data_IF_083380214546
#
_entry.id   IF_083380214546
#
_cell.length_a   1.000
_cell.length_b   1.000
_cell.length_c   1.000
_cell.angle_alpha   90.00
_cell.angle_beta   90.00
_cell.angle_gamma   90.00
#
_symmetry.space_group_name_H-M   'P 1'
#
loop_
_entity.id
_entity.type
_entity.pdbx_description
1 polymer ?
#
# COMPACT_ATOMS: atom_id res chain seq x y z
N UNK A 1 37.13 -43.14 -51.65
CA UNK A 1 38.39 -43.39 -50.66
C UNK A 1 38.27 -42.69 -48.80
N UNK A 2 37.90 -43.85 -48.60
CA UNK A 2 38.72 -44.33 -47.97
C UNK A 2 39.27 -44.31 -46.78
N UNK A 3 39.22 -44.67 -45.24
CA UNK A 3 39.84 -45.13 -44.56
C UNK A 3 39.13 -44.87 -43.00
N UNK A 4 38.37 -45.70 -42.78
CA UNK A 4 39.07 -46.60 -41.66
C UNK A 4 40.03 -45.89 -40.61
N UNK A 5 38.90 -46.19 -38.97
CA UNK A 5 39.30 -47.10 -38.22
C UNK A 5 40.11 -46.42 -37.06
N UNK A 6 40.11 -46.79 -35.56
CA UNK A 6 39.64 -47.53 -34.66
C UNK A 6 40.18 -47.13 -33.22
N UNK A 7 38.61 -47.72 -32.65
CA UNK A 7 38.65 -48.42 -31.58
C UNK A 7 39.79 -48.83 -30.73
N UNK A 8 39.42 -48.99 -29.02
CA UNK A 8 40.33 -49.81 -28.31
C UNK A 8 39.72 -48.91 -27.08
N UNK A 9 38.90 -49.50 -25.92
CA UNK A 9 38.93 -50.41 -25.22
C UNK A 9 39.21 -50.56 -23.73
N UNK A 10 38.78 -50.83 -23.21
CA UNK A 10 38.69 -51.33 -21.84
C UNK A 10 38.50 -50.13 -20.09
N UNK A 11 37.12 -51.13 -19.45
CA UNK A 11 37.01 -51.79 -18.79
C UNK A 11 37.67 -51.59 -17.10
N UNK A 12 36.24 -51.56 -16.44
CA UNK A 12 36.03 -52.23 -14.81
C UNK A 12 36.56 -51.24 -13.85
N UNK A 13 35.93 -51.31 -13.26
CA UNK A 13 35.60 -51.57 -11.97
C UNK A 13 34.54 -51.15 -10.74
N UNK A 14 34.04 -52.02 -10.50
CA UNK A 14 32.95 -51.86 -9.76
C UNK A 14 33.30 -52.27 -8.11
N UNK A 15 32.55 -50.98 -7.72
CA UNK A 15 33.16 -50.98 -6.47
C UNK A 15 31.46 -50.34 -5.51
N UNK A 16 30.82 -52.17 -5.06
CA UNK A 16 29.41 -51.59 -4.40
C UNK A 16 30.29 -51.16 -2.91
N UNK A 17 29.34 -50.17 -2.59
CA UNK A 17 29.69 -49.51 -0.68
C UNK A 17 27.58 -49.31 -0.32
N UNK A 18 27.55 -50.87 0.17
CA UNK A 18 26.00 -50.35 0.88
C UNK A 18 26.44 -49.38 1.77
N UNK A 19 25.82 -48.63 2.48
CA UNK A 19 25.05 -48.00 3.59
C UNK A 19 23.83 -47.26 3.77
N UNK A 20 23.04 -48.15 4.32
CA UNK A 20 21.62 -47.68 4.44
C UNK A 20 21.57 -46.68 5.47
N UNK A 21 21.63 -45.42 5.27
CA UNK A 21 21.09 -44.65 6.10
C UNK A 21 19.80 -44.43 6.03
N UNK A 22 19.14 -44.31 7.41
CA UNK A 22 17.79 -44.11 7.53
C UNK A 22 17.74 -42.71 7.88
N UNK A 23 17.04 -42.03 6.94
CA UNK A 23 16.17 -40.64 6.95
C UNK A 23 15.08 -41.05 7.37
N UNK A 24 15.19 -39.83 8.98
CA UNK A 24 14.11 -39.84 10.14
C UNK A 24 13.47 -38.54 8.84
N UNK A 25 12.56 -38.45 8.89
CA UNK A 25 11.38 -37.57 8.55
C UNK A 25 11.35 -37.13 9.73
N UNK A 26 12.26 -35.35 9.66
CA UNK A 26 11.71 -34.92 10.96
C UNK A 26 10.85 -33.55 10.28
N UNK A 27 9.16 -33.96 10.79
CA UNK A 27 8.69 -32.84 10.40
C UNK A 27 9.11 -31.37 10.66
N UNK A 28 9.35 -30.54 10.18
CA UNK A 28 9.99 -29.22 10.49
C UNK A 28 8.36 -28.19 10.24
N UNK A 29 7.77 -28.51 11.19
CA UNK A 29 6.56 -27.28 11.32
C UNK A 29 7.16 -25.44 12.07
N UNK A 30 7.40 -25.76 10.75
CA UNK A 30 7.67 -23.85 10.57
C UNK A 30 6.12 -23.06 11.30
N UNK A 31 6.44 -22.79 13.04
CA UNK A 31 5.76 -21.82 13.45
C UNK A 31 6.24 -20.43 12.40
N UNK A 32 5.10 -20.29 11.64
CA UNK A 32 5.29 -18.70 10.90
C UNK A 32 5.09 -17.97 12.54
N UNK A 33 5.99 -17.66 12.61
CA UNK A 33 6.17 -16.51 13.89
C UNK A 33 5.11 -15.26 13.22
N UNK A 34 4.35 -14.52 13.18
CA UNK A 34 3.26 -13.63 12.68
C UNK A 34 4.45 -12.12 13.59
N UNK A 35 5.14 -11.72 13.08
CA UNK A 35 6.08 -10.68 13.10
C UNK A 35 5.66 -9.38 13.01
N UNK A 36 4.56 -9.23 14.16
CA UNK A 36 3.87 -7.73 14.22
C UNK A 36 5.29 -6.87 13.48
N UNK A 37 5.72 -6.80 13.09
CA UNK A 37 6.51 -5.53 12.26
C UNK A 37 5.83 -4.03 11.70
N UNK A 38 5.44 -3.56 12.40
CA UNK A 38 5.05 -1.94 12.38
C UNK A 38 6.57 -1.88 11.26
N UNK A 39 5.94 -1.79 10.03
CA UNK A 39 6.52 -1.31 8.71
C UNK A 39 6.27 -0.31 8.77
N UNK A 40 6.68 0.33 9.37
CA UNK A 40 7.96 1.94 8.68
C UNK A 40 8.54 1.44 7.41
N UNK A 41 7.91 1.85 6.44
CA UNK A 41 8.31 1.48 5.33
C UNK A 41 10.11 2.08 5.04
N UNK A 42 10.49 1.01 5.10
CA UNK A 42 12.07 1.81 5.23
C UNK A 42 12.21 1.95 3.47
N UNK A 43 11.37 3.10 3.12
CA UNK A 43 12.42 3.63 1.68
C UNK A 43 13.87 4.34 2.08
N UNK A 44 14.62 3.64 3.19
CA UNK A 44 16.14 3.79 3.13
C UNK A 44 16.58 4.04 2.14
N UNK A 45 16.83 4.81 1.33
CA UNK A 45 18.06 4.78 0.44
C UNK A 45 17.50 6.10 -0.89
N UNK A 46 16.45 6.68 -0.85
CA UNK A 46 15.99 7.99 -1.56
C UNK A 46 16.12 9.53 -0.44
N UNK A 47 17.04 10.43 -0.05
CA UNK A 47 17.36 11.48 0.72
C UNK A 47 15.82 12.27 0.12
N UNK A 48 15.45 12.60 -0.56
CA UNK A 48 14.12 12.84 -1.38
C UNK A 48 12.42 11.93 -0.84
N UNK A 49 12.74 10.70 -0.29
CA UNK A 49 11.63 10.10 0.51
C UNK A 49 10.33 10.78 0.91
N UNK A 50 9.19 11.22 0.68
CA UNK A 50 8.51 11.70 1.53
C UNK A 50 7.78 11.06 2.30
N UNK A 51 7.98 11.42 3.72
CA UNK A 51 7.57 10.12 4.50
C UNK A 51 5.94 10.44 5.03
N UNK A 52 5.11 10.24 5.20
CA UNK A 52 3.59 10.43 5.21
C UNK A 52 3.29 10.29 7.07
N UNK A 53 3.80 11.25 7.73
CA UNK A 53 3.14 11.68 9.12
C UNK A 53 1.51 11.55 9.30
N UNK A 54 0.74 10.96 10.26
CA UNK A 54 -0.82 10.67 10.21
C UNK A 54 -0.89 11.26 11.48
N UNK A 55 -2.05 12.23 11.96
CA UNK A 55 -2.10 13.19 12.92
C UNK A 55 -3.26 14.17 13.26
N UNK A 56 -3.76 14.55 14.53
CA UNK A 56 -4.36 15.15 14.35
C UNK A 56 -3.60 17.00 14.78
N UNK A 57 -3.63 17.57 14.47
CA UNK A 57 -3.22 19.39 14.53
C UNK A 57 -3.65 19.67 15.31
N UNK A 58 -2.45 20.39 16.52
CA UNK A 58 -2.48 20.78 17.51
C UNK A 58 -2.49 22.17 17.53
N UNK A 59 -1.57 22.81 16.58
CA UNK A 59 -1.46 23.86 16.51
C UNK A 59 -0.94 24.75 14.49
N UNK A 60 -0.69 25.47 13.75
CA UNK A 60 -0.36 25.75 13.12
C UNK A 60 -0.28 27.38 12.76
N UNK A 61 1.11 27.81 12.47
CA UNK A 61 0.97 28.91 12.16
C UNK A 61 1.64 29.27 10.07
N UNK A 62 2.11 30.17 9.94
CA UNK A 62 2.25 30.73 8.46
C UNK A 62 3.94 29.51 8.26
N UNK A 63 4.64 29.33 9.00
CA UNK A 63 6.17 28.42 8.90
C UNK A 63 5.91 26.86 9.52
N UNK A 64 4.85 26.70 10.60
CA UNK A 64 5.07 25.62 11.36
C UNK A 64 3.29 24.59 11.58
N UNK A 65 3.56 23.68 11.56
CA UNK A 65 2.51 22.71 11.75
C UNK A 65 2.97 21.82 13.09
N UNK A 66 2.25 21.66 14.28
CA UNK A 66 2.30 20.58 15.21
C UNK A 66 1.48 20.07 15.16
N UNK A 67 1.72 18.57 14.79
CA UNK A 67 0.79 17.26 14.94
C UNK A 67 1.29 16.31 16.26
N UNK A 68 -0.32 16.04 16.82
CA UNK A 68 -0.12 15.16 17.72
C UNK A 68 -0.43 13.49 16.48
N UNK A 69 0.71 12.94 16.73
CA UNK A 69 0.46 11.30 16.34
C UNK A 69 0.21 10.40 17.41
N UNK A 70 0.08 9.27 16.80
CA UNK A 70 0.30 8.16 17.90
C UNK A 70 1.47 7.88 18.79
N UNK A 71 2.92 7.91 17.87
CA UNK A 71 4.07 8.08 18.98
C UNK A 71 4.29 9.34 19.12
N UNK A 72 3.61 10.53 19.53
CA UNK A 72 3.87 11.67 20.08
C UNK A 72 3.62 12.96 19.31
N UNK A 73 4.03 14.05 19.68
CA UNK A 73 4.09 15.31 19.01
C UNK A 73 5.26 15.39 18.21
N UNK A 74 4.92 15.80 17.22
CA UNK A 74 6.09 16.28 15.58
C UNK A 74 5.36 17.55 15.28
N UNK A 75 6.79 18.43 15.22
CA UNK A 75 6.78 19.62 14.94
C UNK A 75 7.12 19.40 13.37
N UNK A 76 6.79 20.46 12.50
CA UNK A 76 6.81 20.38 10.83
C UNK A 76 7.14 22.11 10.54
N UNK A 77 8.69 22.27 9.99
CA UNK A 77 8.19 23.47 8.93
C UNK A 77 7.38 23.28 7.91
N UNK A 78 6.74 24.52 7.73
CA UNK A 78 5.62 24.57 6.58
C UNK A 78 6.45 25.37 5.33
N UNK A 79 6.95 24.33 4.10
CA UNK A 79 6.95 25.18 2.67
C UNK A 79 6.19 25.80 2.09
N UNK A 80 6.16 27.39 2.10
CA UNK A 80 5.47 27.86 0.62
C UNK A 80 5.38 27.25 -0.48
N UNK A 81 4.73 27.19 -1.39
CA UNK A 81 3.15 27.14 -1.22
C UNK A 81 2.88 25.75 -0.49
N UNK A 82 1.39 25.91 0.67
CA UNK A 82 1.47 24.72 1.61
C UNK A 82 -0.13 24.84 0.94
N UNK A 83 -0.05 23.42 0.46
CA UNK A 83 -1.44 22.97 -0.10
C UNK A 83 -2.19 21.91 0.80
N UNK A 84 -3.41 21.78 1.06
CA UNK A 84 -3.87 21.31 1.98
C UNK A 84 -5.59 20.89 1.04
N UNK A 85 -5.31 19.58 0.81
CA UNK A 85 -6.48 18.59 0.18
C UNK A 85 -7.40 18.16 0.83
N UNK A 86 -8.98 18.01 0.67
CA UNK A 86 -9.73 17.31 1.04
C UNK A 86 -10.49 15.90 0.29
N UNK A 87 -10.90 15.56 1.01
CA UNK A 87 -11.99 14.84 0.12
C UNK A 87 -13.39 14.66 -0.78
N UNK A 88 -13.35 15.27 -2.28
CA UNK A 88 -14.66 15.36 -2.64
C UNK A 88 -15.55 14.40 -2.78
N UNK A 89 -16.96 13.84 -3.10
CA UNK A 89 -17.51 13.22 -3.53
C UNK A 89 -17.35 12.96 -4.92
N UNK A 90 -16.96 12.01 -5.57
CA UNK A 90 -16.82 11.91 -7.14
C UNK A 90 -17.68 10.47 -7.85
N UNK A 91 -17.64 9.77 -8.83
CA UNK A 91 -18.06 9.32 -10.08
C UNK A 91 -16.92 8.71 -10.87
N UNK A 92 -17.06 7.05 -11.26
CA UNK A 92 -15.81 6.76 -11.98
C UNK A 92 -15.73 7.08 -13.54
N UNK A 93 -16.29 8.43 -13.92
CA UNK A 93 -16.27 9.27 -15.05
C UNK A 93 -15.05 9.84 -14.82
N UNK A 94 -14.56 9.73 -13.76
CA UNK A 94 -13.49 10.91 -13.39
C UNK A 94 -12.03 9.76 -13.49
N UNK A 95 -12.86 8.36 -13.08
CA UNK A 95 -11.37 7.66 -13.32
C UNK A 95 -10.99 7.16 -14.79
N UNK A 96 -9.51 7.92 -15.57
CA UNK A 96 -9.50 7.85 -16.79
C UNK A 96 -8.12 7.21 -16.97
N UNK A 97 -7.88 6.72 -17.98
CA UNK A 97 -6.43 6.20 -18.33
C UNK A 97 -5.42 7.06 -17.65
N UNK A 98 -4.19 6.45 -17.21
CA UNK A 98 -3.14 7.95 -16.56
C UNK A 98 -3.45 8.36 -15.11
N UNK A 99 -4.84 8.77 -15.31
CA UNK A 99 -5.52 8.70 -13.34
C UNK A 99 -4.32 7.73 -12.80
N UNK A 100 -4.20 9.12 -11.37
CA UNK A 100 -3.40 8.37 -10.34
C UNK A 100 -4.28 7.94 -9.25
N UNK A 101 -4.70 6.88 -8.90
CA UNK A 101 -5.73 6.53 -7.82
C UNK A 101 -5.24 5.11 -6.82
N UNK A 102 -6.11 5.70 -5.94
CA UNK A 102 -6.00 4.67 -4.29
C UNK A 102 -7.03 3.70 -4.84
N UNK A 103 -6.78 2.49 -4.58
CA UNK A 103 -8.13 1.21 -4.80
C UNK A 103 -8.22 0.44 -3.39
N UNK A 104 -8.93 0.49 -2.65
CA UNK A 104 -9.05 -0.52 -1.61
C UNK A 104 -9.89 -1.98 -1.90
N UNK A 105 -9.86 -2.80 -2.24
CA UNK A 105 -10.01 -3.77 -2.79
C UNK A 105 -10.42 -5.29 -1.24
N UNK A 106 -11.33 -6.09 -2.41
CA UNK A 106 -11.24 -6.86 -1.35
C UNK A 106 -10.90 -8.37 -2.27
N UNK A 107 -10.31 -9.58 -1.85
CA UNK A 107 -9.93 -10.88 -2.92
C UNK A 107 -11.13 -11.48 -2.74
N UNK A 108 -11.86 -12.08 -3.82
CA UNK A 108 -12.70 -13.08 -3.72
C UNK A 108 -12.51 -14.78 -3.95
N UNK A 109 -13.39 -15.26 -3.59
CA UNK A 109 -13.21 -16.59 -3.18
C UNK A 109 -12.71 -17.44 -4.71
N UNK A 110 -12.80 -16.76 -5.92
CA UNK A 110 -12.12 -17.31 -7.35
C UNK A 110 -10.49 -16.48 -7.58
N UNK A 111 -10.27 -15.87 -6.44
CA UNK A 111 -8.86 -15.21 -5.77
C UNK A 111 -9.06 -13.73 -7.08
N UNK A 112 -10.12 -13.76 -7.75
CA UNK A 112 -10.22 -11.94 -8.24
C UNK A 112 -9.97 -11.10 -6.86
N UNK A 113 -10.27 -9.72 -7.39
CA UNK A 113 -10.10 -8.54 -6.55
C UNK A 113 -11.09 -7.42 -7.10
N UNK A 114 -11.81 -7.36 -6.10
CA UNK A 114 -12.81 -7.17 -6.23
C UNK A 114 -13.19 -5.35 -5.75
N UNK A 115 -13.18 -4.25 -6.07
CA UNK A 115 -13.00 -2.74 -5.33
C UNK A 115 -14.00 -2.63 -4.28
N UNK A 116 -13.89 -1.70 -3.49
CA UNK A 116 -14.83 -1.63 -2.18
C UNK A 116 -14.55 0.23 -2.34
N UNK A 117 -13.53 0.50 -2.41
CA UNK A 117 -13.65 2.16 -2.52
C UNK A 117 -12.31 2.57 -3.50
N UNK A 118 -12.83 3.65 -3.96
CA UNK A 118 -11.78 4.41 -5.22
C UNK A 118 -11.26 5.98 -4.94
N UNK A 119 -9.91 6.40 -4.90
CA UNK A 119 -9.57 7.66 -4.49
C UNK A 119 -9.15 8.12 -5.69
N UNK A 120 -9.39 9.00 -6.67
CA UNK A 120 -8.72 10.10 -7.76
C UNK A 120 -7.89 11.17 -6.91
N UNK A 121 -6.25 10.89 -7.04
CA UNK A 121 -5.41 11.97 -7.04
C UNK A 121 -5.46 12.96 -7.95
N UNK A 122 -5.23 14.27 -7.61
CA UNK A 122 -4.77 15.07 -8.49
C UNK A 122 -3.41 14.82 -9.12
N UNK A 123 -2.84 15.97 -9.75
CA UNK A 123 -1.43 15.62 -10.59
C UNK A 123 -0.35 15.52 -9.52
N UNK A 124 -0.63 16.34 -9.07
CA UNK A 124 0.36 17.13 -7.58
C UNK A 124 0.20 16.18 -6.52
N UNK A 125 0.09 15.05 -6.57
CA UNK A 125 -0.43 14.16 -5.45
C UNK A 125 -0.06 12.87 -6.37
N UNK A 126 0.88 12.64 -7.83
CA UNK A 126 1.11 11.28 -8.28
C UNK A 126 2.01 10.87 -7.46
N UNK A 127 2.17 9.68 -7.56
CA UNK A 127 3.56 8.53 -6.51
C UNK A 127 3.39 8.62 -5.06
N UNK A 128 2.30 9.48 -4.27
CA UNK A 128 1.35 9.50 -3.14
C UNK A 128 1.49 7.71 -2.67
N UNK A 129 2.24 7.07 -1.87
CA UNK A 129 2.04 5.94 -1.43
C UNK A 129 1.83 5.11 -2.50
N UNK A 130 2.23 5.17 -3.45
CA UNK A 130 2.10 3.91 -4.44
C UNK A 130 2.70 2.53 -4.29
N UNK A 131 2.21 1.64 -4.45
CA UNK A 131 2.70 0.32 -4.56
C UNK A 131 0.84 -0.47 -3.91
N UNK A 132 1.39 -1.40 -3.83
CA UNK A 132 0.46 -2.18 -2.99
C UNK A 132 0.55 -3.03 -1.67
N UNK A 133 -0.42 -2.82 -0.87
CA UNK A 133 -0.02 -3.48 0.73
C UNK A 133 -1.38 -4.05 1.35
N UNK A 134 -1.32 -5.16 2.53
CA UNK A 134 -2.24 -5.37 2.71
C UNK A 134 -2.69 -4.41 3.36
N UNK A 135 -3.91 -4.60 3.85
CA UNK A 135 -4.29 -3.76 5.14
C UNK A 135 -4.64 -5.15 6.76
N UNK A 136 -4.23 -4.28 7.24
CA UNK A 136 -4.43 -5.44 8.73
C UNK A 136 -6.42 -5.71 8.89
N UNK A 137 -6.65 -6.88 9.26
CA UNK A 137 -7.86 -7.45 9.44
C UNK A 137 -8.02 -6.33 10.76
N UNK A 138 -9.51 -5.96 10.26
CA UNK A 138 -10.25 -5.08 11.60
C UNK A 138 -10.41 -5.63 12.89
N UNK A 139 -9.64 -5.95 13.53
CA UNK A 139 -9.92 -6.16 15.23
C UNK A 139 -11.68 -6.16 15.53
N UNK A 140 -11.87 -7.44 15.63
CA UNK A 140 -13.20 -7.44 16.22
C UNK A 140 -12.99 -7.05 17.69
N UNK A 141 -14.01 -5.65 18.58
CA UNK A 141 -14.54 -5.19 19.30
C UNK A 141 -13.76 -4.10 19.89
N UNK A 142 -12.67 -3.72 18.98
CA UNK A 142 -12.34 -2.21 18.84
C UNK A 142 -12.96 -1.01 17.90
N UNK A 143 -13.17 -0.42 18.25
CA UNK A 143 -13.85 0.80 17.29
C UNK A 143 -12.22 1.04 16.11
N UNK A 144 -12.31 0.17 15.41
CA UNK A 144 -11.27 0.07 14.27
C UNK A 144 -11.48 1.95 13.49
N UNK A 145 -10.39 2.85 14.40
CA UNK A 145 -10.24 3.93 13.80
C UNK A 145 -9.41 3.72 12.51
N UNK A 146 -9.79 3.46 11.42
CA UNK A 146 -9.27 3.12 9.95
C UNK A 146 -9.49 4.49 9.57
N UNK A 147 -8.68 5.28 10.17
CA UNK A 147 -8.83 6.66 8.96
C UNK A 147 -8.79 6.56 7.80
N UNK A 148 -9.70 6.05 7.41
CA UNK A 148 -9.89 5.83 5.90
C UNK A 148 -11.36 4.90 5.74
N UNK A 149 -12.54 5.39 5.56
CA UNK A 149 -13.79 4.79 5.13
C UNK A 149 -14.80 3.95 5.74
N UNK A 150 -15.50 4.43 6.08
CA UNK A 150 -16.91 3.57 6.25
C UNK A 150 -16.82 1.62 6.63
N UNK A 151 -16.52 1.42 6.88
CA UNK A 151 -17.19 -0.46 6.68
C UNK A 151 -18.29 0.03 7.64
N UNK A 152 -19.84 0.02 6.74
CA UNK A 152 -20.95 -0.36 7.16
C UNK A 152 -20.59 -1.72 8.31
N UNK A 153 -20.90 -1.68 9.77
CA UNK A 153 -21.00 -2.93 10.15
C UNK A 153 -21.32 -4.03 9.43
N UNK A 154 -20.67 -5.06 8.97
CA UNK A 154 -21.09 -6.32 8.30
C UNK A 154 -21.39 -7.41 9.40
N UNK A 155 -23.03 -7.68 10.21
CA UNK A 155 -22.60 -8.50 10.85
C UNK A 155 -21.90 -9.87 10.59
N UNK A 156 -21.20 -10.02 11.46
CA UNK A 156 -20.07 -11.36 11.41
C UNK A 156 -20.86 -12.72 11.36
N UNK A 157 -21.36 -13.16 10.29
CA UNK A 157 -21.80 -14.93 10.24
C UNK A 157 -20.10 -15.52 10.29
N UNK A 158 -19.93 -15.94 11.02
CA UNK A 158 -18.39 -17.13 11.01
C UNK A 158 -17.96 -17.69 9.71
N UNK A 159 -16.95 -16.79 8.79
CA UNK A 159 -16.56 -16.61 7.76
C UNK A 159 -15.43 -15.81 7.55
N UNK A 160 -13.96 -16.51 7.13
CA UNK A 160 -13.47 -16.22 6.90
C UNK A 160 -12.77 -14.59 6.66
N UNK A 161 -12.47 -14.14 7.50
CA UNK A 161 -11.70 -12.41 7.03
C UNK A 161 -11.60 -12.00 6.21
N UNK A 162 -12.45 -11.63 5.25
CA UNK A 162 -11.69 -11.39 4.03
C UNK A 162 -10.32 -10.49 4.10
N UNK A 163 -9.48 -10.85 3.82
CA UNK A 163 -8.06 -9.95 3.48
C UNK A 163 -8.43 -8.55 2.42
N UNK A 164 -8.46 -7.26 2.98
CA UNK A 164 -8.26 -6.39 2.19
C UNK A 164 -7.09 -5.55 2.05
N UNK A 165 -6.90 -5.42 0.65
CA UNK A 165 -5.38 -4.50 -0.10
C UNK A 165 -5.58 -3.32 -0.56
N UNK A 166 -4.88 -2.42 0.11
CA UNK A 166 -4.75 -1.15 -0.84
C UNK A 166 -4.17 -0.95 -1.56
N UNK A 167 -4.20 -0.43 -2.77
CA UNK A 167 -3.39 0.16 -4.33
C UNK A 167 -3.21 1.11 -4.75
N UNK A 168 -1.99 2.11 -4.75
CA UNK A 168 -1.84 3.34 -5.27
C UNK A 168 -1.18 3.15 -6.59
N UNK A 169 -1.85 3.51 -7.95
CA UNK A 169 -0.79 3.83 -8.79
C UNK A 169 -1.60 4.55 -10.02
N UNK A 170 -0.90 4.43 -11.26
CA UNK A 170 -1.60 4.94 -12.22
C UNK A 170 -2.68 3.52 -13.48
N UNK A 171 -3.72 4.20 -13.81
CA UNK A 171 -4.54 3.74 -14.38
C UNK A 171 -4.19 3.28 -15.53
N UNK A 172 -3.63 2.04 -16.32
CA UNK A 172 -3.39 1.78 -17.27
C UNK A 172 -4.63 1.19 -18.38
N UNK A 173 -5.48 0.99 -18.11
CA UNK A 173 -6.27 0.24 -19.01
C UNK A 173 -7.74 0.13 -17.98
N UNK A 174 -9.22 0.58 -18.76
CA UNK A 174 -10.60 1.09 -17.91
C UNK A 174 -11.70 0.49 -18.92
N UNK A 175 -12.47 -0.10 -18.67
CA UNK A 175 -13.56 -0.86 -19.43
C UNK A 175 -14.80 -0.43 -18.71
N UNK A 176 -15.36 0.50 -17.87
CA UNK A 176 -16.26 0.89 -17.26
C UNK A 176 -16.28 -0.21 -15.95
N UNK A 177 -16.07 -1.29 -15.89
CA UNK A 177 -16.33 -2.77 -14.99
C UNK A 177 -15.42 -3.61 -14.36
N UNK A 178 -13.64 -3.26 -14.75
CA UNK A 178 -12.68 -3.36 -14.33
C UNK A 178 -11.51 -2.17 -14.69
N UNK A 179 -10.41 -2.24 -13.84
CA UNK A 179 -9.11 -1.53 -14.19
C UNK A 179 -8.14 -2.25 -13.81
N UNK A 180 -7.07 -1.48 -14.16
CA UNK A 180 -5.51 -2.06 -14.42
C UNK A 180 -5.04 -1.35 -13.57
N UNK A 181 -4.59 -1.51 -12.42
CA UNK A 181 -4.00 -0.63 -11.53
C UNK A 181 -2.53 -0.82 -11.73
N UNK A 182 -1.73 0.39 -12.24
CA UNK A 182 -0.24 -0.43 -12.30
C UNK A 182 1.08 0.83 -11.54
N UNK A 183 1.61 0.08 -10.41
CA UNK A 183 2.38 0.65 -9.43
C UNK A 183 3.53 0.16 -9.53
N UNK A 184 4.53 0.78 -8.53
CA UNK A 184 5.90 0.18 -8.79
C UNK A 184 6.08 -1.05 -8.23
N UNK A 185 6.59 -1.56 -8.97
CA UNK A 185 6.61 -3.62 -8.22
C UNK A 185 5.72 -4.48 -9.16
N UNK A 186 4.66 -3.53 -9.99
CA UNK A 186 3.52 -4.50 -10.41
C UNK A 186 2.34 -4.38 -11.49
N UNK A 187 1.05 -4.73 -11.64
CA UNK A 187 -0.15 -4.07 -11.69
C UNK A 187 -0.78 -5.36 -10.74
N UNK A 188 -2.15 -4.56 -10.57
CA UNK A 188 -3.58 -5.57 -10.08
C UNK A 188 -4.95 -5.08 -11.04
N UNK A 189 -5.31 -6.31 -11.73
CA UNK A 189 -6.64 -6.09 -12.41
C UNK A 189 -7.37 -6.02 -11.53
N UNK A 190 -8.91 -5.60 -11.14
CA UNK A 190 -9.69 -4.84 -10.23
C UNK A 190 -10.79 -5.06 -11.00
N UNK A 191 -12.06 -5.93 -10.55
CA UNK A 191 -13.11 -5.63 -10.68
C UNK A 191 -14.13 -4.03 -9.46
N UNK A 192 -14.82 -3.70 -10.42
CA UNK A 192 -15.05 -2.71 -10.26
C UNK A 192 -16.90 -2.54 -10.39
N UNK A 193 -17.84 -2.98 -9.18
CA UNK A 193 -19.21 -3.01 -9.14
C UNK A 193 -19.38 -1.78 -9.72
N UNK A 194 -20.70 -1.51 -9.89
CA UNK A 194 -21.54 -0.48 -10.30
C UNK A 194 -21.17 0.39 -9.22
N UNK A 195 -21.85 0.07 -8.16
CA UNK A 195 -21.80 1.33 -7.10
C UNK A 195 -20.67 1.43 -6.31
N UNK A 196 -19.54 1.06 -6.64
CA UNK A 196 -18.33 1.07 -6.00
C UNK A 196 -18.11 3.02 -5.55
N UNK A 197 -17.98 3.40 -4.32
CA UNK A 197 -17.79 4.73 -4.19
C UNK A 197 -16.25 5.33 -4.61
N UNK A 198 -16.43 6.40 -5.04
CA UNK A 198 -15.35 6.99 -5.64
C UNK A 198 -15.37 8.25 -4.86
N UNK A 199 -14.02 9.18 -4.73
CA UNK A 199 -13.71 10.34 -3.90
C UNK A 199 -12.74 10.60 -5.31
N UNK A 200 -12.85 11.70 -4.61
CA UNK A 200 -11.39 12.92 -5.38
C UNK A 200 -10.96 13.80 -4.02
N UNK A 201 -9.51 13.53 -4.22
CA UNK A 201 -8.72 14.61 -3.71
C UNK A 201 -8.60 16.03 -4.23
N UNK A 202 -9.23 17.06 -3.52
CA UNK A 202 -9.42 18.79 -4.11
C UNK A 202 -8.53 19.92 -3.03
N UNK A 203 -8.22 20.54 -3.51
CA UNK A 203 -7.66 21.36 -3.00
C UNK A 203 -8.26 22.15 -2.08
N UNK A 204 -8.15 22.30 -0.76
CA UNK A 204 -9.26 23.47 0.13
C UNK A 204 -9.38 24.56 0.10
N UNK A 205 -10.63 24.86 0.03
CA UNK A 205 -10.49 26.15 -0.18
C UNK A 205 -10.69 27.08 1.01
N UNK A 206 -10.68 26.03 2.18
CA UNK A 206 -9.91 26.55 3.98
C UNK A 206 -8.64 25.94 4.13
N UNK A 207 -8.05 27.18 4.99
CA UNK A 207 -6.62 26.85 5.18
C UNK A 207 -7.18 25.51 6.30
N UNK A 208 -5.93 24.88 6.50
CA UNK A 208 -6.03 23.56 7.76
C UNK A 208 -5.79 24.85 8.96
N UNK A 209 -6.31 23.97 9.80
CA UNK A 209 -6.90 24.37 10.99
C UNK A 209 -6.72 23.36 11.96
N UNK A 210 -6.06 23.88 13.87
CA UNK A 210 -6.25 23.34 14.99
C UNK A 210 -7.32 21.92 15.05
N UNK A 211 -7.30 21.08 15.33
CA UNK A 211 -8.34 20.09 15.27
C UNK A 211 -8.83 19.00 14.36
N UNK A 212 -8.22 19.30 13.15
CA UNK A 212 -7.95 18.71 11.85
C UNK A 212 -6.88 17.57 11.81
N UNK A 213 -7.49 16.36 11.29
CA UNK A 213 -7.23 15.37 11.20
C UNK A 213 -6.23 15.17 9.92
N UNK A 214 -5.18 14.73 9.61
CA UNK A 214 -4.63 14.47 8.47
C UNK A 214 -3.45 14.03 8.14
N UNK A 215 -3.13 13.73 6.87
CA UNK A 215 -1.88 12.51 6.64
C UNK A 215 -1.18 14.09 6.01
N UNK A 216 0.50 14.01 6.71
CA UNK A 216 1.02 15.49 5.93
C UNK A 216 2.50 15.06 5.26
N UNK A 217 2.92 14.69 4.19
CA UNK A 217 3.52 14.50 2.89
C UNK A 217 4.92 15.41 3.74
N UNK A 218 6.02 14.52 4.71
CA UNK A 218 7.18 14.90 5.19
C UNK A 218 8.49 14.94 4.79
N UNK A 219 8.89 15.86 4.43
CA UNK A 219 10.54 15.25 3.53
C UNK A 219 11.31 15.60 5.04
N UNK A 220 12.63 14.80 5.07
CA UNK A 220 13.25 14.72 6.41
C UNK A 220 14.81 15.49 5.72
N UNK A 221 15.26 16.71 6.09
CA UNK A 221 16.47 17.00 5.52
C UNK A 221 17.45 16.53 6.26
N UNK A 222 18.97 16.84 5.62
CA UNK A 222 20.17 16.20 6.40
C UNK A 222 20.15 16.36 8.15
N UNK A 223 19.79 17.62 8.04
CA UNK A 223 20.18 18.16 9.88
C UNK A 223 18.67 17.01 10.79
N UNK A 224 17.60 16.74 10.10
CA UNK A 224 16.97 15.54 11.06
C UNK A 224 15.32 16.67 10.95
N UNK A 225 15.55 17.73 10.79
CA UNK A 225 14.35 18.30 10.68
C UNK A 225 13.22 17.87 9.42
N UNK A 226 12.04 18.39 9.90
CA UNK A 226 10.96 17.86 8.79
C UNK A 226 10.31 18.90 8.22
N UNK A 227 10.10 18.98 7.18
CA UNK A 227 9.30 20.37 6.42
C UNK A 227 8.55 19.27 5.77
N UNK A 228 6.97 20.31 5.28
CA UNK A 228 6.39 19.75 4.77
C UNK A 228 5.28 20.78 3.70
N UNK A 229 5.10 20.29 2.31
CA UNK A 229 4.51 21.57 1.03
C UNK A 229 3.03 20.94 1.38
N UNK A 230 2.70 19.85 1.64
CA UNK A 230 1.54 19.17 1.37
C UNK A 230 0.60 18.61 2.49
N UNK A 231 -0.79 18.59 2.67
CA UNK A 231 -1.44 17.87 3.51
C UNK A 231 -2.94 17.16 3.39
N UNK A 232 -3.04 16.03 3.86
CA UNK A 232 -4.50 15.42 2.91
C UNK A 232 -5.78 15.41 4.15
N UNK A 233 -6.80 16.40 4.07
CA UNK A 233 -7.48 15.97 5.11
C UNK A 233 -7.85 14.10 5.41
N UNK A 234 -7.78 13.82 6.82
CA UNK A 234 -8.29 12.38 6.75
C UNK A 234 -9.53 11.92 7.27
N UNK A 235 -10.39 13.25 7.82
CA UNK A 235 -11.72 13.53 8.01
C UNK A 235 -12.47 12.86 6.54
N UNK A 236 -13.71 12.38 7.04
CA UNK A 236 -14.51 11.84 6.17
C UNK A 236 -15.93 13.01 5.94
#
# INVERSE_FOLDING_TARGET
>A
MLKKMHIIGTAERLVLCSSLALSVFACNRSADSYQDTTHIAQSASNPNASIMLRGTVVNVSANQLVLKSDTGTVTLGLTQPFHFYVRASSDLSHVKQSSFIGVTTVKQADGSERATEIHVFPEELRGVGEGSRMMAPARSGSESRMTNGNVSASRMTNGTASQSRMSNGNVSSTNGSSLVVQYAGGSQNVTVPPNTPVTELKLSSKPIAAGDQVAVLAKKASDGSLTADKAISTAK
#
